data_IF_874249322404
#
_entry.id   IF_874249322404
#
_cell.length_a   1.000
_cell.length_b   1.000
_cell.length_c   1.000
_cell.angle_alpha   90.00
_cell.angle_beta   90.00
_cell.angle_gamma   90.00
#
_symmetry.space_group_name_H-M   'P 1'
#
loop_
_entity.id
_entity.type
_entity.pdbx_description
1 polymer ?
#
# COMPACT_ATOMS: atom_id res chain seq x y z
N UNK A 1 10.20 -7.65 6.28
CA UNK A 1 9.00 -8.65 6.98
C UNK A 1 8.61 -7.83 8.33
N UNK A 2 7.56 -7.44 8.86
CA UNK A 2 6.91 -6.90 9.82
C UNK A 2 5.88 -7.95 10.39
N UNK A 3 6.56 -7.60 11.76
CA UNK A 3 6.12 -8.81 12.57
C UNK A 3 5.44 -7.81 13.72
N UNK A 4 4.25 -7.87 14.32
CA UNK A 4 3.24 -7.55 15.27
C UNK A 4 3.66 -8.95 16.36
N UNK A 5 4.23 -8.58 17.13
CA UNK A 5 4.33 -9.87 18.75
C UNK A 5 3.40 -10.11 18.99
N UNK A 6 2.51 -8.67 19.06
CA UNK A 6 1.35 -8.30 20.11
C UNK A 6 0.31 -7.69 19.28
N UNK A 7 -0.13 -8.60 18.61
CA UNK A 7 -0.86 -8.18 17.37
C UNK A 7 -2.34 -7.55 18.28
N UNK A 8 -2.50 -8.21 19.28
CA UNK A 8 -3.78 -7.45 19.66
C UNK A 8 -3.97 -6.51 20.68
N UNK A 9 -2.65 -5.82 20.62
CA UNK A 9 -2.28 -4.57 21.57
C UNK A 9 -2.37 -3.55 20.47
N UNK A 10 -2.12 -3.40 19.28
CA UNK A 10 -2.08 -2.92 17.79
C UNK A 10 -3.55 -2.90 17.27
N UNK A 11 -4.16 -1.73 17.22
CA UNK A 11 -5.67 -1.69 16.71
C UNK A 11 -6.13 -0.85 15.49
N UNK A 12 -5.28 -0.20 15.00
CA UNK A 12 -5.44 -0.27 13.92
C UNK A 12 -4.26 -0.07 12.45
N UNK A 13 -3.39 -0.25 13.11
CA UNK A 13 -2.23 -0.11 11.89
C UNK A 13 -1.82 -2.32 11.64
N UNK A 14 -2.07 -2.21 10.12
CA UNK A 14 -1.54 -4.27 10.15
C UNK A 14 0.01 -3.99 9.65
N UNK A 15 0.37 -5.36 9.43
CA UNK A 15 1.73 -4.93 9.16
C UNK A 15 1.74 -5.18 8.05
N UNK A 16 0.77 -4.70 6.46
CA UNK A 16 0.65 -4.50 5.40
C UNK A 16 0.95 -3.45 5.44
N UNK A 17 -0.44 -2.16 6.27
CA UNK A 17 0.45 -0.86 6.07
C UNK A 17 1.47 -0.27 6.98
N UNK A 18 2.41 -1.24 7.35
CA UNK A 18 3.96 -0.30 7.90
C UNK A 18 4.46 -0.69 6.64
N UNK A 19 4.42 -2.42 6.09
CA UNK A 19 5.21 -2.14 4.89
C UNK A 19 5.22 -1.51 3.81
N UNK A 20 3.81 -1.40 3.35
CA UNK A 20 3.97 -0.36 2.47
C UNK A 20 4.37 1.32 3.07
N UNK A 21 4.08 1.71 4.24
CA UNK A 21 4.96 3.05 4.43
C UNK A 21 6.31 3.12 4.62
N UNK A 22 7.00 1.92 4.87
CA UNK A 22 8.04 1.81 4.82
C UNK A 22 8.60 1.55 3.57
N UNK A 23 8.25 1.24 2.39
CA UNK A 23 8.33 1.06 0.71
C UNK A 23 8.68 2.39 0.73
N UNK A 24 7.97 3.23 0.84
CA UNK A 24 7.65 4.49 0.43
C UNK A 24 8.67 5.37 1.34
N UNK A 25 9.47 5.04 2.36
CA UNK A 25 10.56 5.54 2.87
C UNK A 25 11.97 5.72 2.84
N UNK A 26 11.71 4.39 1.87
CA UNK A 26 12.43 3.31 1.07
C UNK A 26 13.33 2.84 1.96
N UNK A 27 12.93 2.27 3.26
CA UNK A 27 13.36 1.41 3.62
C UNK A 27 13.07 -0.22 3.08
N UNK A 28 13.96 -0.52 2.44
CA UNK A 28 13.62 -2.05 2.11
C UNK A 28 14.38 -3.13 2.79
N UNK A 29 13.96 -4.77 2.69
CA UNK A 29 14.60 -5.59 3.17
C UNK A 29 14.85 -5.70 4.78
N UNK A 30 14.23 -5.22 5.39
CA UNK A 30 14.36 -4.77 6.70
C UNK A 30 13.35 -5.92 7.66
N UNK A 31 14.08 -6.23 8.93
CA UNK A 31 12.99 -7.16 9.96
C UNK A 31 12.21 -5.92 10.87
N UNK A 32 11.11 -5.92 11.09
CA UNK A 32 10.45 -4.82 12.01
C UNK A 32 9.65 -5.85 13.36
N UNK A 33 10.11 -6.13 14.47
CA UNK A 33 8.90 -6.60 15.63
C UNK A 33 8.24 -5.56 16.02
N UNK A 34 7.12 -5.48 16.00
CA UNK A 34 6.48 -4.50 16.72
C UNK A 34 5.35 -4.95 18.23
N UNK A 35 5.84 -4.48 18.94
CA UNK A 35 5.46 -4.88 20.37
C UNK A 35 4.69 -3.44 21.04
N UNK A 36 3.75 -4.23 21.79
CA UNK A 36 2.91 -3.10 23.10
C UNK A 36 2.52 -3.55 23.52
N UNK A 37 2.76 -3.55 25.42
CA UNK A 37 2.38 -3.93 26.42
C UNK A 37 0.88 -3.55 26.97
N UNK A 38 0.39 -2.29 26.25
CA UNK A 38 -1.07 -1.97 26.10
C UNK A 38 -1.73 -1.39 25.04
N UNK A 39 -2.68 -1.69 24.96
CA UNK A 39 -3.56 -1.24 23.76
C UNK A 39 -3.29 0.25 23.25
N UNK A 40 -2.98 0.53 21.65
CA UNK A 40 -2.58 1.36 21.10
C UNK A 40 -2.90 1.28 19.44
N UNK A 41 -2.72 2.75 18.91
CA UNK A 41 -3.64 2.71 17.59
C UNK A 41 -2.06 1.94 16.81
N UNK A 42 -0.75 2.05 16.81
CA UNK A 42 0.14 1.46 16.18
C UNK A 42 1.24 2.84 15.40
N UNK A 43 0.55 3.62 15.03
CA UNK A 43 0.97 4.98 14.17
C UNK A 43 2.12 5.61 14.82
N UNK A 44 2.55 5.27 16.52
CA UNK A 44 4.04 6.06 16.91
C UNK A 44 4.75 5.01 16.54
N UNK A 45 4.75 3.71 16.06
CA UNK A 45 5.54 2.96 15.99
C UNK A 45 6.90 3.06 14.57
N UNK A 46 5.96 3.63 13.64
CA UNK A 46 6.25 4.17 12.29
C UNK A 46 7.34 5.31 12.98
N UNK A 47 7.21 5.79 13.51
CA UNK A 47 8.56 6.92 13.88
C UNK A 47 9.65 6.69 14.44
N UNK A 48 9.42 5.68 15.23
CA UNK A 48 10.56 5.10 16.06
C UNK A 48 11.26 3.95 14.99
N UNK A 49 10.83 3.16 13.90
CA UNK A 49 11.28 2.07 13.02
C UNK A 49 12.05 3.25 12.17
N UNK A 50 12.14 4.81 11.95
CA UNK A 50 13.04 5.79 11.31
C UNK A 50 14.44 6.00 11.74
N UNK A 51 14.03 6.28 13.44
CA UNK A 51 15.30 6.54 14.58
C UNK A 51 15.58 5.64 14.32
N UNK A 52 15.56 4.46 14.55
CA UNK A 52 16.09 2.80 14.62
C UNK A 52 17.26 3.11 13.29
N UNK A 53 16.37 3.08 12.35
CA UNK A 53 16.93 2.79 11.10
C UNK A 53 17.88 3.99 11.18
N UNK A 54 17.91 5.12 10.97
CA UNK A 54 18.36 6.11 10.20
C UNK A 54 20.20 6.33 11.89
N UNK A 55 19.66 5.91 13.17
CA UNK A 55 20.81 5.21 14.14
C UNK A 55 21.68 4.03 13.68
N UNK A 56 21.52 3.30 12.60
CA UNK A 56 21.70 2.22 12.49
C UNK A 56 22.76 2.34 11.19
N UNK A 57 23.64 1.58 10.71
CA UNK A 57 24.77 1.56 10.04
C UNK A 57 23.77 1.95 8.42
N UNK A 58 22.98 2.23 8.24
CA UNK A 58 21.84 2.48 6.90
C UNK A 58 22.19 3.38 6.43
N UNK A 59 21.41 3.85 5.41
CA UNK A 59 21.75 5.36 4.48
C UNK A 59 20.60 6.29 5.07
N UNK A 60 20.86 7.48 5.54
CA UNK A 60 20.13 8.33 6.34
C UNK A 60 18.90 8.64 5.40
N UNK A 61 17.90 8.35 6.17
CA UNK A 61 16.63 8.56 5.51
C UNK A 61 15.72 10.04 5.07
N UNK A 62 15.45 9.99 3.92
CA UNK A 62 15.06 11.12 3.41
C UNK A 62 13.89 11.61 3.94
N UNK A 63 13.86 13.10 4.33
CA UNK A 63 12.44 13.23 5.52
C UNK A 63 11.56 14.00 4.79
N UNK A 64 11.61 13.83 3.50
CA UNK A 64 10.31 14.21 2.72
C UNK A 64 9.68 12.95 2.47
N UNK A 65 10.43 11.59 1.78
CA UNK A 65 9.76 10.70 2.07
C UNK A 65 9.22 9.79 3.22
N UNK A 66 10.17 9.96 4.23
CA UNK A 66 9.41 9.35 5.48
C UNK A 66 7.93 10.46 5.76
N UNK A 67 8.20 11.71 5.35
CA UNK A 67 6.50 12.19 5.60
C UNK A 67 5.78 11.45 5.13
N UNK A 68 5.43 11.66 3.50
CA UNK A 68 4.76 10.84 2.75
C UNK A 68 4.36 9.56 3.15
N UNK A 69 5.35 8.77 4.01
CA UNK A 69 5.16 7.43 4.12
C UNK A 69 3.88 7.76 5.60
N UNK A 70 4.36 8.60 6.56
CA UNK A 70 3.47 8.81 7.20
C UNK A 70 1.91 9.31 7.10
N UNK A 71 1.92 10.08 5.91
CA UNK A 71 0.86 10.59 5.54
C UNK A 71 0.05 9.30 4.81
N UNK A 72 0.62 8.72 4.29
CA UNK A 72 0.00 6.91 3.83
C UNK A 72 -0.45 6.32 4.70
N UNK A 73 0.14 6.16 5.99
CA UNK A 73 -0.27 5.53 6.97
C UNK A 73 -1.30 5.95 7.34
N UNK A 74 -1.93 7.41 7.80
CA UNK A 74 -2.90 8.58 8.16
C UNK A 74 -3.66 7.84 7.46
N UNK A 75 -3.50 7.76 6.05
CA UNK A 75 -4.48 7.67 4.79
C UNK A 75 -5.13 6.65 4.84
N UNK A 76 -4.22 5.55 4.43
CA UNK A 76 -4.64 4.19 4.92
C UNK A 76 -5.64 3.65 6.10
N UNK A 77 -5.39 4.18 7.28
CA UNK A 77 -6.09 3.81 8.53
C UNK A 77 -7.34 4.67 8.25
N UNK A 78 -7.51 5.91 8.11
CA UNK A 78 -8.89 6.24 7.42
C UNK A 78 -9.53 5.70 7.02
N UNK A 79 -9.06 5.62 5.84
CA UNK A 79 -9.78 4.66 4.81
C UNK A 79 -10.23 3.46 5.55
N UNK A 80 -9.87 3.02 6.14
CA UNK A 80 -9.94 1.73 6.45
C UNK A 80 -10.85 2.01 7.69
N UNK A 81 -11.78 2.84 7.90
CA UNK A 81 -12.21 3.11 8.80
C UNK A 81 -14.31 3.40 8.08
N UNK A 82 -13.80 3.31 6.47
CA UNK A 82 -14.91 3.59 5.87
C UNK A 82 -15.75 2.32 6.06
N UNK A 83 -17.10 2.42 5.88
CA UNK A 83 -17.71 1.38 5.61
C UNK A 83 -17.82 1.51 4.05
N UNK A 84 -17.61 -0.52 3.49
CA UNK A 84 -17.22 -1.41 2.77
C UNK A 84 -15.90 -1.15 2.34
N UNK A 85 -15.06 -0.72 3.29
CA UNK A 85 -13.26 -0.80 3.59
C UNK A 85 -12.87 -1.89 4.63
N UNK A 86 -12.25 -2.44 4.75
CA UNK A 86 -10.95 -2.98 5.63
C UNK A 86 -10.19 -2.64 5.49
N UNK A 87 -9.48 -2.91 6.04
CA UNK A 87 -7.65 -3.23 5.99
C UNK A 87 -6.97 -3.44 4.94
N UNK A 88 -7.54 -4.86 4.97
CA UNK A 88 -6.48 -6.11 3.93
C UNK A 88 -7.00 -5.00 2.41
N UNK A 89 -8.23 -4.50 1.87
CA UNK A 89 -8.70 -3.62 1.12
C UNK A 89 -7.96 -3.01 0.75
N UNK A 90 -8.16 -1.58 1.88
CA UNK A 90 -7.56 -0.86 1.53
C UNK A 90 -5.45 -1.11 1.20
N UNK A 91 -4.98 -1.79 2.05
CA UNK A 91 -3.63 -2.27 1.81
C UNK A 91 -3.21 -2.70 -0.03
N UNK A 92 -4.33 -3.60 0.07
CA UNK A 92 -4.47 -4.06 -1.56
C UNK A 92 -4.50 -2.39 -2.66
N UNK A 93 -5.33 -1.89 -2.33
CA UNK A 93 -5.49 -0.44 -3.40
C UNK A 93 -4.40 -0.17 -3.35
N UNK A 94 -3.43 0.59 -2.09
CA UNK A 94 -2.38 1.54 -2.02
C UNK A 94 -1.13 0.45 -2.68
N UNK A 95 -1.10 -0.50 -2.50
CA UNK A 95 0.01 -1.99 -3.15
C UNK A 95 -0.31 -1.36 -4.98
N UNK A 96 -1.42 -1.84 -5.14
CA UNK A 96 -1.59 -2.29 -6.68
C UNK A 96 -1.84 -0.49 -7.26
N UNK A 97 -1.78 0.24 -6.65
CA UNK A 97 -1.71 1.66 -7.48
C UNK A 97 0.44 1.69 -7.39
N UNK A 98 0.62 1.39 -6.57
CA UNK A 98 2.36 1.74 -6.29
C UNK A 98 2.78 0.58 -7.66
N UNK A 99 2.27 -0.53 -7.57
CA UNK A 99 2.55 -1.35 -8.67
C UNK A 99 2.37 -0.77 -10.13
N UNK A 100 1.57 -0.15 -10.25
CA UNK A 100 1.02 0.47 -11.33
C UNK A 100 1.95 1.30 -11.57
N UNK A 101 2.10 2.40 -10.55
CA UNK A 101 3.07 3.69 -10.65
C UNK A 101 4.20 3.27 -11.27
N UNK A 102 4.92 1.87 -10.60
CA UNK A 102 6.26 1.42 -10.98
C UNK A 102 6.16 1.28 -12.54
N UNK A 103 4.91 0.44 -12.83
CA UNK A 103 4.59 -0.26 -14.57
C UNK A 103 4.77 1.04 -15.27
N UNK A 104 4.21 1.85 -15.40
CA UNK A 104 3.78 2.57 -15.90
C UNK A 104 4.58 4.00 -15.94
N UNK A 105 5.20 4.13 -15.03
CA UNK A 105 6.03 5.66 -14.95
C UNK A 105 5.06 6.66 -15.12
N UNK A 106 4.42 7.01 -14.53
CA UNK A 106 3.50 7.89 -14.80
C UNK A 106 3.62 9.88 -14.96
N UNK A 107 4.07 10.82 -15.70
CA UNK A 107 4.32 11.64 -16.16
C UNK A 107 3.56 12.96 -15.11
N UNK A 108 1.98 12.77 -15.67
CA UNK A 108 1.73 13.90 -15.23
C UNK A 108 0.19 13.69 -13.83
N UNK A 109 -0.16 14.33 -13.49
CA UNK A 109 -1.13 14.40 -12.26
C UNK A 109 -2.64 13.25 -12.83
N UNK A 110 -2.93 13.59 -14.08
CA UNK A 110 -3.83 12.89 -14.65
C UNK A 110 -3.74 11.83 -14.87
N UNK A 111 -2.41 11.30 -15.37
CA UNK A 111 -2.24 9.69 -15.89
C UNK A 111 -2.02 9.20 -14.25
N UNK A 112 -1.71 9.73 -13.05
CA UNK A 112 -1.78 9.34 -11.46
C UNK A 112 -3.46 9.11 -11.34
N UNK A 113 -4.60 10.18 -11.76
CA UNK A 113 -5.97 9.83 -11.65
C UNK A 113 -6.62 8.78 -12.40
N UNK A 114 -5.76 8.87 -13.43
CA UNK A 114 -6.25 7.62 -14.35
C UNK A 114 -6.02 5.82 -13.74
N UNK A 115 -4.71 6.04 -12.96
CA UNK A 115 -4.33 4.74 -12.66
C UNK A 115 -5.11 4.64 -11.29
N UNK A 116 -5.62 5.53 -10.49
CA UNK A 116 -6.51 5.93 -8.75
C UNK A 116 -7.86 5.18 -9.64
N UNK A 117 -8.52 5.87 -10.57
CA UNK A 117 -9.71 5.41 -10.88
C UNK A 117 -9.65 3.80 -11.51
N UNK A 118 -8.31 3.44 -12.48
CA UNK A 118 -8.76 2.24 -13.00
C UNK A 118 -8.68 0.85 -11.83
N UNK A 119 -7.99 1.01 -10.50
CA UNK A 119 -7.87 0.31 -9.57
C UNK A 119 -8.91 0.54 -8.51
N UNK A 120 -9.54 1.53 -8.06
CA UNK A 120 -10.80 2.11 -7.38
C UNK A 120 -11.82 0.72 -8.51
N UNK A 121 -11.77 1.03 -9.83
CA UNK A 121 -12.99 0.21 -10.30
C UNK A 121 -12.36 -1.39 -10.02
N UNK A 122 -11.12 -1.54 -10.21
CA UNK A 122 -11.02 -3.05 -10.53
C UNK A 122 -11.31 -3.94 -9.13
N UNK A 123 -10.70 -3.33 -7.74
CA UNK A 123 -11.34 -3.23 -6.77
C UNK A 123 -12.54 -3.35 -5.92
N UNK A 124 -13.48 -3.05 -6.89
CA UNK A 124 -14.77 -2.64 -6.80
C UNK A 124 -15.20 -1.88 -5.07
N UNK A 125 -14.08 -0.91 -5.25
CA UNK A 125 -13.71 0.21 -4.02
C UNK A 125 -14.74 1.60 -4.51
N UNK A 126 -15.30 2.06 -3.66
CA UNK A 126 -16.35 3.32 -3.61
C UNK A 126 -16.20 4.58 -2.93
N UNK A 127 -15.01 5.21 -3.26
CA UNK A 127 -14.37 6.47 -2.22
C UNK A 127 -15.47 7.51 -2.81
N UNK A 128 -15.87 8.49 -1.80
CA UNK A 128 -16.07 9.98 -1.55
C UNK A 128 -15.26 10.65 -2.50
N UNK A 129 -15.43 11.66 -2.90
CA UNK A 129 -14.38 12.73 -3.77
C UNK A 129 -13.30 13.23 -3.06
N UNK A 130 -13.94 13.67 -1.88
CA UNK A 130 -12.64 14.19 -0.99
C UNK A 130 -11.81 12.40 -0.83
N UNK A 131 -11.74 12.20 -0.47
CA UNK A 131 -11.54 10.62 0.16
C UNK A 131 -10.27 10.13 -1.58
N UNK A 132 -10.81 10.03 -2.41
CA UNK A 132 -10.26 9.92 -3.47
C UNK A 132 -9.01 11.32 -3.90
N UNK A 133 -9.53 12.34 -3.38
CA UNK A 133 -8.76 13.11 -3.82
C UNK A 133 -7.44 12.85 -2.81
N UNK A 134 -7.41 12.90 -1.65
CA UNK A 134 -6.08 12.39 -0.82
C UNK A 134 -5.47 11.37 -1.36
N UNK A 135 -6.21 10.51 -1.96
CA UNK A 135 -5.02 9.28 -2.90
C UNK A 135 -4.95 10.21 -3.59
N UNK A 136 -5.05 11.11 -5.01
CA UNK A 136 -4.42 11.56 -5.92
C UNK A 136 -3.32 12.24 -5.44
N UNK A 137 -3.44 13.02 -4.12
CA UNK A 137 -2.46 13.82 -3.85
C UNK A 137 -1.60 13.18 -3.27
N UNK A 138 -1.66 12.40 -2.75
CA UNK A 138 -0.71 11.10 -2.02
C UNK A 138 0.25 11.17 -2.98
N UNK A 139 0.08 10.35 -3.70
CA UNK A 139 0.83 9.19 -5.19
C UNK A 139 1.18 10.89 -6.00
N UNK A 140 0.64 11.59 -6.07
CA UNK A 140 1.22 13.14 -6.97
C UNK A 140 2.33 13.26 -5.97
N UNK A 141 2.03 13.51 -4.75
CA UNK A 141 3.55 13.79 -4.17
C UNK A 141 4.47 12.83 -4.06
N UNK A 142 4.63 11.48 -3.99
CA UNK A 142 5.12 10.57 -4.45
C UNK A 142 6.03 10.46 -5.47
N UNK A 143 5.42 11.02 -6.69
CA UNK A 143 6.01 11.32 -8.25
C UNK A 143 6.68 12.43 -8.13
N UNK A 144 6.18 13.70 -7.23
CA UNK A 144 6.75 14.57 -7.14
C UNK A 144 8.10 14.79 -6.20
N UNK A 145 8.50 13.67 -5.49
CA UNK A 145 9.64 13.25 -5.17
C UNK A 145 10.07 12.01 -5.48
N UNK A 146 9.91 11.84 -6.67
CA UNK A 146 10.74 11.06 -7.53
C UNK A 146 11.01 9.65 -6.82
N UNK A 147 9.68 8.91 -5.86
CA UNK A 147 10.20 8.03 -5.13
C UNK A 147 9.83 6.63 -6.05
N UNK A 148 11.38 6.28 -6.92
CA UNK A 148 11.38 4.69 -7.48
C UNK A 148 10.70 3.49 -7.19
N UNK A 149 9.36 3.50 -7.51
CA UNK A 149 9.13 2.11 -7.24
C UNK A 149 8.81 0.49 -7.65
N UNK A 150 10.00 1.21 -8.94
CA UNK A 150 10.21 0.13 -9.82
C UNK A 150 11.56 -1.07 -8.91
N UNK A 151 11.91 -0.39 -7.89
CA UNK A 151 13.60 -0.85 -6.95
C UNK A 151 12.58 -1.52 -6.04
N UNK A 152 11.35 -1.42 -5.23
CA UNK A 152 10.74 -2.14 -4.75
C UNK A 152 9.24 -3.31 -5.32
N UNK A 153 9.96 -3.39 -6.58
CA UNK A 153 8.54 -4.36 -7.09
C UNK A 153 8.31 -5.55 -6.62
N UNK A 154 9.29 -6.36 -6.48
CA UNK A 154 9.11 -7.10 -6.11
C UNK A 154 8.57 -7.91 -4.40
N UNK A 155 8.93 -6.74 -3.30
CA UNK A 155 8.27 -6.42 -2.34
C UNK A 155 6.59 -6.20 -2.06
N UNK A 156 6.46 -5.39 -3.36
CA UNK A 156 5.00 -4.83 -3.58
C UNK A 156 4.36 -6.21 -4.08
N UNK A 157 4.97 -6.84 -4.95
CA UNK A 157 4.66 -7.73 -5.79
C UNK A 157 4.11 -9.17 -4.31
N UNK A 158 5.10 -9.53 -3.21
CA UNK A 158 4.78 -10.03 -2.01
C UNK A 158 3.66 -9.81 -1.40
N UNK A 159 3.94 -8.23 -1.20
CA UNK A 159 2.67 -7.60 -0.46
C UNK A 159 1.52 -8.18 -0.71
N UNK A 160 0.99 -8.26 -2.38
CA UNK A 160 -0.06 -8.16 -2.85
C UNK A 160 -0.73 -9.78 -2.75
N UNK A 161 0.60 -10.02 -3.11
CA UNK A 161 0.46 -11.79 -2.93
C UNK A 161 0.05 -12.55 -1.46
N UNK A 162 0.22 -11.18 -0.56
CA UNK A 162 0.22 -11.97 1.17
C UNK A 162 -1.48 -11.17 1.59
N UNK A 163 -1.33 -10.30 1.27
CA UNK A 163 -3.31 -9.51 1.09
C UNK A 163 -4.24 -10.82 0.49
N UNK A 164 -3.70 -11.15 -0.86
CA UNK A 164 -4.83 -11.89 -1.69
C UNK A 164 -5.05 -12.73 -1.08
N UNK A 165 -4.17 -13.44 -0.37
CA UNK A 165 -3.95 -15.15 0.36
C UNK A 165 -4.92 -14.61 1.97
N UNK A 166 -4.99 -13.90 2.24
CA UNK A 166 -5.08 -13.21 3.35
C UNK A 166 -6.85 -13.21 3.12
N UNK A 167 -7.26 -12.28 2.10
CA UNK A 167 -8.82 -12.30 1.80
C UNK A 167 -9.27 -13.39 1.12
N UNK A 168 -8.46 -14.33 0.63
CA UNK A 168 -8.71 -15.76 -0.17
C UNK A 168 -9.33 -16.60 1.46
N UNK A 169 -8.43 -16.29 2.42
CA UNK A 169 -8.63 -17.46 3.54
C UNK A 169 -9.66 -16.55 4.43
N UNK A 170 -9.91 -15.27 4.05
CA UNK A 170 -11.02 -14.92 4.92
C UNK A 170 -12.33 -15.00 3.86
N UNK A 171 -12.52 -15.28 3.16
CA UNK A 171 -13.73 -15.40 1.78
C UNK A 171 -14.17 -16.57 1.84
N UNK A 172 -13.15 -17.97 2.16
CA UNK A 172 -13.50 -19.08 2.05
C UNK A 172 -14.23 -19.53 0.69
N UNK A 173 -13.72 -18.97 -0.10
CA UNK A 173 -14.97 -19.37 -1.60
C UNK A 173 -13.99 -19.45 -3.13
N UNK A 174 -13.60 -20.70 -3.41
CA UNK A 174 -13.00 -21.11 -4.99
C UNK A 174 -13.71 -20.00 -6.19
N UNK A 175 -15.35 -19.42 -6.38
CA UNK A 175 -15.72 -18.71 -7.09
C UNK A 175 -15.16 -17.32 -7.03
N UNK A 176 -14.74 -16.41 -5.67
CA UNK A 176 -13.96 -15.41 -6.20
C UNK A 176 -12.72 -15.02 -6.90
N UNK A 177 -11.99 -15.93 -6.66
CA UNK A 177 -10.29 -16.59 -7.12
C UNK A 177 -10.17 -16.45 -8.42
N UNK A 178 -12.05 -17.63 -9.32
CA UNK A 178 -11.67 -17.79 -10.78
C UNK A 178 -12.10 -16.72 -11.06
N UNK A 179 -13.19 -15.72 -10.72
CA UNK A 179 -13.72 -14.23 -11.37
C UNK A 179 -12.54 -13.43 -11.38
N UNK A 180 -11.48 -13.36 -9.87
CA UNK A 180 -10.15 -12.79 -9.95
C UNK A 180 -9.59 -12.90 -11.17
N UNK A 181 -8.65 -14.00 -10.86
CA UNK A 181 -8.16 -14.34 -12.09
C UNK A 181 -8.62 -14.37 -14.07
N UNK A 182 -9.85 -14.45 -13.97
CA UNK A 182 -10.13 -14.09 -15.50
C UNK A 182 -10.39 -12.55 -15.50
N UNK A 183 -10.61 -12.33 -14.35
CA UNK A 183 -10.37 -10.67 -14.78
C UNK A 183 -9.06 -9.88 -15.03
N UNK A 184 -8.04 -10.52 -14.24
CA UNK A 184 -6.56 -10.35 -14.53
C UNK A 184 -6.42 -11.01 -15.52
N UNK A 185 -6.53 -12.20 -16.36
CA UNK A 185 -6.12 -12.09 -17.73
C UNK A 185 -6.82 -11.40 -19.02
N UNK A 186 -8.00 -11.31 -18.44
CA UNK A 186 -9.00 -9.86 -19.51
C UNK A 186 -7.98 -8.64 -19.75
N UNK A 187 -7.55 -8.57 -18.24
CA UNK A 187 -6.90 -7.16 -18.18
C UNK A 187 -5.47 -6.84 -19.32
N UNK A 188 -4.95 -8.11 -18.91
CA UNK A 188 -3.13 -8.33 -19.94
C UNK A 188 -4.08 -8.09 -21.27
N UNK A 189 -4.89 -9.10 -21.41
CA UNK A 189 -5.19 -8.97 -23.02
C UNK A 189 -5.94 -7.99 -23.71
N UNK A 190 -6.27 -6.86 -22.62
CA UNK A 190 -6.64 -5.48 -22.85
C UNK A 190 -5.69 -4.83 -23.17
N UNK A 191 -5.01 -5.11 -22.44
CA UNK A 191 -3.19 -3.49 -22.55
C UNK A 191 -2.58 -4.81 -23.59
N UNK A 192 -2.46 -5.70 -23.73
CA UNK A 192 -1.86 -6.55 -25.11
C UNK A 192 -2.10 -5.76 -26.59
N UNK A 193 -3.59 -5.45 -26.03
CA UNK A 193 -4.16 -5.21 -27.30
C UNK A 193 -4.41 -3.34 -28.01
N UNK A 194 -3.60 -2.92 -26.96
CA UNK A 194 -4.12 -0.96 -27.27
C UNK A 194 -2.34 -1.22 -27.63
N UNK A 195 -1.39 -2.06 -26.76
CA UNK A 195 -0.42 -1.84 -27.11
C UNK A 195 0.33 -2.62 -28.97
N UNK A 196 -0.30 -3.22 -29.64
CA UNK A 196 -0.51 -3.58 -30.68
C UNK A 196 -1.12 -2.90 -32.06
#
# INVERSE_FOLDING_TARGET
MINQVTPENITEVTDEMYANALLTAGIEDAVVDVVSPVKVTGHSALVGIYKAYDEGEGTALDKDRTEVANQELNLATRLAKKEGLDQDKVSELLTEIKKEIAAQNPATKEEIEKIIDEKLKSLEIQLSPEDRQLLVDLFNKMRDLNINFDNVKTQLENLSTDIQKRIEEAVGDKGFLESVSNFFKELIESIKSIFS
#
